data_IF_744601191155
#
_entry.id   IF_744601191155
#
_cell.length_a   1.000
_cell.length_b   1.000
_cell.length_c   1.000
_cell.angle_alpha   90.00
_cell.angle_beta   90.00
_cell.angle_gamma   90.00
#
_symmetry.space_group_name_H-M   'P 1'
#
loop_
_entity.id
_entity.type
_entity.pdbx_description
1 polymer ?
#
# COMPACT_ATOMS: atom_id res chain seq x y z
N UNK A 1 7.31 18.02 -14.90
CA UNK A 1 6.93 16.57 -14.90
C UNK A 1 7.59 15.80 -14.94
N UNK A 2 7.95 14.48 -14.78
CA UNK A 2 9.10 13.45 -15.00
C UNK A 2 7.64 12.46 -14.79
N UNK A 3 7.90 11.77 -15.95
CA UNK A 3 7.23 10.69 -16.35
C UNK A 3 8.33 9.64 -16.41
N UNK A 4 8.41 8.64 -15.32
CA UNK A 4 9.41 7.32 -15.53
C UNK A 4 8.77 6.32 -16.58
N UNK A 5 9.82 5.06 -16.59
CA UNK A 5 9.50 4.18 -17.78
C UNK A 5 7.99 3.37 -17.66
N UNK A 6 6.94 3.47 -18.80
CA UNK A 6 5.85 2.99 -18.75
C UNK A 6 4.90 3.53 -17.76
N UNK A 7 5.44 4.24 -17.53
CA UNK A 7 4.27 5.41 -16.42
C UNK A 7 3.31 5.76 -17.29
N UNK A 8 1.86 5.93 -16.92
CA UNK A 8 0.27 6.56 -17.70
C UNK A 8 -0.26 7.80 -16.51
N UNK A 9 -0.91 8.36 -17.36
CA UNK A 9 -1.96 9.22 -16.61
C UNK A 9 -3.48 9.42 -17.32
N UNK A 10 -3.98 9.15 -17.65
CA UNK A 10 -5.71 8.74 -17.19
C UNK A 10 -5.88 10.51 -18.53
N UNK A 11 -7.06 10.34 -19.44
CA UNK A 11 -7.16 11.20 -19.81
C UNK A 11 -7.45 12.12 -19.63
N UNK A 12 -7.80 13.88 -19.63
CA UNK A 12 -8.11 15.21 -18.90
C UNK A 12 -7.60 15.60 -17.28
N UNK A 13 -6.81 15.17 -17.00
CA UNK A 13 -5.74 15.20 -15.70
C UNK A 13 -5.03 16.37 -16.17
N UNK A 14 -4.55 17.00 -14.72
CA UNK A 14 -3.84 18.12 -14.96
C UNK A 14 -2.89 17.54 -13.78
N UNK A 15 -1.31 17.70 -14.40
CA UNK A 15 -0.46 17.09 -14.05
C UNK A 15 0.35 18.77 -13.24
N UNK A 16 0.74 18.44 -12.18
CA UNK A 16 1.58 19.87 -11.75
C UNK A 16 2.65 19.92 -12.03
N UNK A 17 3.81 21.43 -12.02
CA UNK A 17 5.30 21.16 -11.87
C UNK A 17 5.95 20.41 -11.27
N UNK A 18 7.11 19.69 -11.46
CA UNK A 18 7.96 18.97 -10.42
C UNK A 18 7.35 18.04 -9.98
N UNK A 19 6.21 17.25 -10.76
CA UNK A 19 5.76 16.08 -10.21
C UNK A 19 6.96 15.08 -10.99
N UNK A 20 6.69 14.08 -10.30
CA UNK A 20 7.53 12.24 -10.60
C UNK A 20 6.41 11.35 -10.53
N UNK A 21 6.23 10.86 -11.30
CA UNK A 21 5.44 9.20 -11.77
C UNK A 21 6.37 8.49 -11.69
N UNK A 22 6.90 7.49 -11.07
CA UNK A 22 7.83 6.28 -11.41
C UNK A 22 7.06 5.14 -12.10
N UNK A 23 8.46 4.14 -12.75
CA UNK A 23 8.38 3.32 -13.37
C UNK A 23 7.29 2.33 -13.46
N UNK A 24 6.00 2.06 -14.47
CA UNK A 24 5.26 1.20 -14.38
C UNK A 24 3.96 1.93 -13.05
N UNK A 25 3.88 3.33 -13.30
CA UNK A 25 2.72 4.01 -12.39
C UNK A 25 1.73 4.35 -13.23
N UNK A 26 0.32 4.35 -12.57
CA UNK A 26 -0.54 5.07 -13.02
C UNK A 26 -1.22 5.73 -12.84
N UNK A 27 -1.75 7.09 -12.76
CA UNK A 27 -2.07 7.88 -12.08
C UNK A 27 -4.24 8.16 -13.09
N UNK A 28 -5.09 8.16 -12.26
CA UNK A 28 -6.64 8.48 -12.81
C UNK A 28 -6.96 9.61 -12.18
N UNK A 29 -6.17 10.42 -11.60
CA UNK A 29 -6.89 11.67 -10.83
C UNK A 29 -5.76 13.07 -11.24
N UNK A 30 -6.02 14.34 -10.81
CA UNK A 30 -5.19 15.34 -10.80
C UNK A 30 -4.12 14.86 -9.69
N UNK A 31 -2.74 15.75 -10.17
CA UNK A 31 -1.51 15.68 -9.27
C UNK A 31 -1.35 16.93 -8.96
N UNK A 32 -1.11 17.41 -7.85
CA UNK A 32 -0.48 18.68 -7.24
C UNK A 32 1.28 18.92 -7.41
N UNK A 33 1.07 19.76 -7.70
CA UNK A 33 2.57 20.26 -7.98
C UNK A 33 4.03 19.49 -6.66
N UNK A 34 4.87 19.22 -6.52
CA UNK A 34 6.47 19.12 -6.66
C UNK A 34 5.76 17.32 -5.96
N UNK A 35 4.80 16.84 -6.35
CA UNK A 35 4.24 15.26 -5.77
C UNK A 35 5.47 13.93 -6.53
N UNK A 36 5.76 13.20 -5.55
CA UNK A 36 6.25 11.72 -6.27
C UNK A 36 5.26 10.86 -5.30
N UNK A 37 4.80 9.90 -6.65
CA UNK A 37 3.45 9.33 -7.14
C UNK A 37 4.01 8.06 -7.48
N UNK A 38 3.88 6.96 -7.16
CA UNK A 38 3.73 5.42 -7.62
C UNK A 38 2.57 4.72 -7.18
N UNK A 39 2.03 3.34 -7.63
CA UNK A 39 1.96 2.52 -8.16
C UNK A 39 0.35 2.63 -9.62
N UNK A 40 -0.40 1.57 -9.18
CA UNK A 40 -1.40 1.68 -10.32
C UNK A 40 -3.14 1.27 -9.30
N UNK A 41 -3.96 2.36 -8.91
CA UNK A 41 -3.72 3.53 -9.20
C UNK A 41 -2.58 4.35 -8.51
N UNK A 42 -1.75 5.24 -8.71
CA UNK A 42 -0.83 6.16 -8.27
C UNK A 42 -1.21 6.71 -7.29
N UNK A 43 -0.48 6.88 -6.22
CA UNK A 43 -0.67 7.76 -4.80
C UNK A 43 0.78 8.07 -4.19
N UNK A 44 0.82 8.46 -3.23
CA UNK A 44 2.02 8.66 -2.44
C UNK A 44 3.30 8.14 -2.35
N UNK A 45 4.16 8.39 -2.76
CA UNK A 45 5.14 7.36 -2.89
C UNK A 45 5.45 6.62 -1.71
N UNK A 46 5.89 7.33 -0.35
CA UNK A 46 6.30 6.68 0.92
C UNK A 46 5.09 5.78 1.44
N UNK A 47 3.47 5.83 0.98
CA UNK A 47 2.87 5.38 1.62
C UNK A 47 3.07 3.70 0.36
N UNK A 48 3.36 4.26 -1.07
CA UNK A 48 3.39 3.21 -1.66
C UNK A 48 4.58 2.59 -0.98
N UNK A 49 5.31 2.65 -1.39
CA UNK A 49 6.66 2.16 -0.53
C UNK A 49 6.45 0.76 0.45
N UNK A 50 5.75 1.72 1.71
CA UNK A 50 5.46 0.82 3.20
C UNK A 50 4.76 -0.01 2.16
N UNK A 51 3.30 0.40 1.41
CA UNK A 51 2.33 -0.87 1.12
C UNK A 51 2.41 -1.82 0.38
N UNK A 52 3.89 -1.52 -0.42
CA UNK A 52 4.91 -3.31 -1.30
C UNK A 52 5.40 -3.70 -0.09
N UNK A 53 5.73 -2.86 0.93
CA UNK A 53 7.04 -3.48 1.58
C UNK A 53 6.67 -4.54 2.50
N UNK A 54 5.08 -4.08 3.21
CA UNK A 54 4.12 -5.09 3.97
C UNK A 54 3.90 -5.83 2.61
N UNK A 55 3.17 -5.92 1.49
CA UNK A 55 3.30 -7.01 0.83
C UNK A 55 3.72 -8.22 0.67
N UNK A 56 5.11 -8.00 0.84
CA UNK A 56 5.75 -8.78 0.52
C UNK A 56 6.23 -10.07 2.01
N UNK A 57 5.85 -9.32 3.50
CA UNK A 57 5.56 -9.52 4.57
C UNK A 57 4.26 -10.23 4.73
N UNK A 58 3.33 -10.27 3.61
CA UNK A 58 1.47 -10.57 3.88
C UNK A 58 1.58 -12.14 4.17
N UNK A 59 2.60 -13.32 4.21
CA UNK A 59 2.15 -14.32 4.00
C UNK A 59 2.77 -15.28 5.89
N UNK A 60 3.94 -13.91 6.03
CA UNK A 60 4.11 -14.18 7.37
C UNK A 60 3.35 -13.65 8.43
N UNK A 61 2.42 -12.03 7.92
CA UNK A 61 1.79 -11.57 8.66
C UNK A 61 0.50 -13.05 8.69
N UNK A 62 0.39 -13.43 8.02
CA UNK A 62 -0.83 -14.49 8.33
C UNK A 62 -0.94 -15.61 8.74
N UNK A 63 0.37 -16.01 9.02
CA UNK A 63 0.55 -16.87 10.32
C UNK A 63 0.71 -16.64 10.84
N UNK A 64 1.03 -15.69 11.29
CA UNK A 64 1.22 -14.69 12.69
C UNK A 64 -0.21 -14.77 13.34
N UNK A 65 -1.19 -14.09 12.74
CA UNK A 65 -2.89 -14.16 12.82
C UNK A 65 -3.22 -15.37 13.52
N UNK A 66 -3.29 -16.34 12.64
CA UNK A 66 -3.45 -17.66 12.72
C UNK A 66 -3.11 -18.53 14.21
N UNK A 67 -1.49 -18.10 14.63
CA UNK A 67 -1.17 -18.07 15.59
C UNK A 67 -1.99 -17.32 17.01
N UNK A 68 -2.03 -16.32 16.62
CA UNK A 68 -2.69 -15.65 17.59
C UNK A 68 -4.32 -15.94 18.04
N UNK A 69 -4.45 -16.04 16.72
CA UNK A 69 -6.32 -16.52 17.00
C UNK A 69 -6.21 -17.88 17.93
N UNK A 70 -5.67 -18.72 17.85
CA UNK A 70 -5.20 -19.97 18.33
C UNK A 70 -5.19 -19.76 19.50
N UNK A 71 -4.33 -19.11 19.93
CA UNK A 71 -3.55 -18.85 21.48
C UNK A 71 -4.69 -17.99 22.49
N UNK A 72 -5.05 -17.24 21.59
CA UNK A 72 -6.41 -16.53 21.82
C UNK A 72 -7.86 -17.17 22.80
N UNK A 73 -8.25 -18.15 21.76
CA UNK A 73 -8.82 -19.15 21.98
C UNK A 73 -8.71 -20.03 23.13
N UNK A 74 -7.47 -20.47 22.87
CA UNK A 74 -6.86 -21.33 24.65
C UNK A 74 -6.78 -20.76 25.13
N UNK A 75 -6.53 -19.29 25.55
CA UNK A 75 -6.49 -18.46 26.30
C UNK A 75 -8.67 -18.07 27.19
N UNK A 76 -8.98 -18.09 25.94
CA UNK A 76 -10.61 -17.79 26.71
C UNK A 76 -11.05 -19.16 26.84
N UNK A 77 -10.61 -20.42 26.72
CA UNK A 77 -11.39 -21.66 27.27
C UNK A 77 -11.03 -21.79 28.47
N UNK A 78 -9.29 -21.85 28.35
CA UNK A 78 -8.54 -21.59 30.09
C UNK A 78 -9.80 -20.92 31.32
N UNK A 79 -9.65 -19.28 30.54
CA UNK A 79 -10.57 -18.39 31.61
C UNK A 79 -11.93 -19.24 31.81
N UNK A 80 -12.61 -19.52 30.91
CA UNK A 80 -13.73 -19.91 31.31
C UNK A 80 -14.31 -21.16 32.27
N UNK A 81 -12.82 -22.14 32.02
CA UNK A 81 -12.63 -23.57 33.02
C UNK A 81 -12.41 -23.17 34.54
N UNK A 82 -12.02 -21.81 34.98
CA UNK A 82 -11.63 -21.47 35.86
C UNK A 82 -13.38 -20.65 36.75
N UNK A 83 -13.79 -20.84 36.19
CA UNK A 83 -15.47 -19.96 36.22
C UNK A 83 -16.03 -21.04 36.63
#
# INVERSE_FOLDING_TARGET
VILAGQAGVAGHLTIGDDVVLTAKSATSHDVPAGKMISGIPAFDNRDWLRATAAFRRLGEMHRTLRELEKRVKELDEERDSQK
#
